data_IF_451213776489
#
_entry.id   IF_451213776489
#
_cell.length_a   1.000
_cell.length_b   1.000
_cell.length_c   1.000
_cell.angle_alpha   90.00
_cell.angle_beta   90.00
_cell.angle_gamma   90.00
#
_symmetry.space_group_name_H-M   'P 1'
#
loop_
_entity.id
_entity.type
_entity.pdbx_description
1 polymer ?
#
# COMPACT_ATOMS: atom_id res chain seq x y z
N UNK A 1 -2.32 -5.24 -0.09
CA UNK A 1 -1.40 -4.21 0.56
C UNK A 1 -0.84 -2.68 -0.79
N UNK A 2 -0.08 -1.77 0.34
CA UNK A 2 0.47 -0.68 -0.84
C UNK A 2 1.41 -0.38 0.08
N UNK A 3 2.48 0.03 -1.26
CA UNK A 3 3.78 1.10 -0.25
C UNK A 3 3.51 2.43 -0.03
N UNK A 4 3.66 2.86 1.84
CA UNK A 4 3.54 4.03 2.50
C UNK A 4 4.20 4.98 1.83
N UNK A 5 4.18 6.17 1.71
CA UNK A 5 4.88 7.66 1.73
C UNK A 5 4.41 8.89 2.44
N UNK A 6 4.93 9.55 3.10
CA UNK A 6 4.65 10.02 4.00
C UNK A 6 4.90 11.38 3.32
N UNK A 7 4.10 12.01 2.91
CA UNK A 7 4.41 13.54 2.22
C UNK A 7 3.69 14.53 3.29
N UNK A 8 4.29 15.94 3.01
CA UNK A 8 4.57 16.89 3.69
C UNK A 8 3.40 16.97 4.16
N UNK A 9 1.76 17.18 3.34
CA UNK A 9 0.52 17.21 3.70
C UNK A 9 -0.45 15.97 2.99
N UNK A 10 0.18 15.33 3.22
CA UNK A 10 -0.73 14.26 2.49
C UNK A 10 0.21 12.32 2.49
N UNK A 11 -0.31 11.38 2.97
CA UNK A 11 -0.35 9.89 2.72
C UNK A 11 -0.27 9.94 1.58
N UNK A 12 0.84 9.39 0.79
CA UNK A 12 0.67 8.04 -0.39
C UNK A 12 0.42 7.15 -0.37
N UNK A 13 -0.46 6.21 -0.70
CA UNK A 13 -0.73 4.82 -1.09
C UNK A 13 -0.24 4.55 -2.52
N UNK A 14 0.69 4.13 -2.63
CA UNK A 14 1.59 3.60 -3.92
C UNK A 14 1.28 1.83 -4.17
N UNK A 15 0.25 1.60 -5.40
CA UNK A 15 0.39 0.43 -5.44
C UNK A 15 1.13 -0.45 -6.37
N UNK A 16 1.52 -1.37 -5.83
CA UNK A 16 2.31 -2.47 -6.73
C UNK A 16 2.47 -2.49 -8.19
N UNK A 17 1.22 -1.71 -9.22
CA UNK A 17 0.80 -1.92 -10.06
C UNK A 17 0.85 -1.06 -11.05
N UNK A 18 1.79 -0.45 -11.66
CA UNK A 18 2.48 0.56 -12.05
C UNK A 18 1.13 1.51 -13.39
N UNK A 19 -0.03 0.19 -13.53
CA UNK A 19 -1.16 1.16 -14.40
C UNK A 19 -2.10 1.75 -13.11
N UNK A 20 -2.22 1.55 -12.64
CA UNK A 20 -2.82 2.04 -11.25
C UNK A 20 -2.62 3.48 -10.81
N UNK A 21 -3.19 4.28 -10.44
CA UNK A 21 -2.83 5.69 -10.01
C UNK A 21 -2.50 5.64 -8.60
N UNK A 22 -1.82 6.56 -7.65
CA UNK A 22 -1.02 6.61 -6.66
C UNK A 22 -2.40 7.20 -5.90
N UNK A 23 -2.92 6.35 -4.91
CA UNK A 23 -3.98 7.12 -3.58
C UNK A 23 -3.09 7.90 -3.03
N UNK A 24 -4.04 9.49 -2.76
CA UNK A 24 -3.66 10.31 -2.19
C UNK A 24 -4.65 10.62 -0.89
N UNK A 25 -4.12 10.26 0.41
CA UNK A 25 -4.97 10.60 1.26
C UNK A 25 -4.56 11.29 3.00
N UNK A 26 -5.55 11.97 3.27
CA UNK A 26 -5.32 12.85 4.39
C UNK A 26 -5.71 11.84 6.03
N UNK A 27 -6.51 11.36 5.93
CA UNK A 27 -7.03 10.37 6.78
C UNK A 27 -6.97 9.33 6.75
N UNK A 28 -6.02 8.62 7.27
CA UNK A 28 -5.75 7.04 6.71
C UNK A 28 -5.80 6.47 8.46
N UNK A 29 -5.77 5.29 8.95
CA UNK A 29 -5.66 4.39 9.57
C UNK A 29 -4.65 3.14 9.28
N UNK A 30 -3.17 3.17 9.82
CA UNK A 30 -2.22 2.06 9.13
C UNK A 30 -2.96 0.58 10.18
N UNK A 31 -3.22 -0.19 9.54
CA UNK A 31 -3.03 -1.20 10.00
C UNK A 31 -2.04 -2.38 10.61
N UNK A 32 -0.90 -2.04 10.20
CA UNK A 32 -0.17 -2.91 10.39
C UNK A 32 0.88 -3.09 9.50
N UNK A 33 2.24 -3.20 9.42
CA UNK A 33 2.96 -3.80 8.38
C UNK A 33 3.35 -5.30 7.98
N UNK A 34 3.46 -5.28 6.74
CA UNK A 34 3.59 -6.33 5.83
C UNK A 34 5.13 -7.24 6.34
N UNK A 35 5.02 -8.28 6.90
CA UNK A 35 6.44 -8.72 6.88
C UNK A 35 6.42 -10.37 6.07
N UNK A 36 5.54 -10.14 5.49
CA UNK A 36 5.17 -11.33 4.68
C UNK A 36 4.63 -11.81 3.79
N UNK A 37 4.83 -12.75 2.65
CA UNK A 37 3.20 -13.26 1.95
C UNK A 37 3.59 -14.53 1.92
N UNK A 38 2.11 -15.34 2.05
CA UNK A 38 2.04 -16.56 1.63
C UNK A 38 1.08 -16.70 0.87
N UNK A 39 2.18 -17.83 -0.30
CA UNK A 39 0.48 -18.23 -1.50
C UNK A 39 0.23 -19.50 -1.42
N UNK A 40 -0.84 -20.02 -1.44
CA UNK A 40 -1.19 -21.73 -1.60
C UNK A 40 -1.10 -21.04 -2.81
N UNK A 41 -0.43 -22.79 -3.59
CA UNK A 41 -0.44 -23.21 -4.95
C UNK A 41 -1.39 -24.42 -4.66
N UNK A 42 -2.19 -24.74 -5.73
CA UNK A 42 -3.02 -25.84 -6.31
C UNK A 42 -2.58 -26.71 -7.29
N UNK A 43 -2.72 -27.86 -7.20
CA UNK A 43 -2.37 -28.98 -8.22
C UNK A 43 -3.17 -28.89 -9.31
#
# INVERSE_FOLDING_TARGET
LKRIYFETDKVRLEPANSTMTPIYATNVKIQGKVVGVIRKFTA
#
